data_IF_056163925993
#
_entry.id   IF_056163925993
#
_cell.length_a   1.000
_cell.length_b   1.000
_cell.length_c   1.000
_cell.angle_alpha   90.00
_cell.angle_beta   90.00
_cell.angle_gamma   90.00
#
_symmetry.space_group_name_H-M   'P 1'
#
loop_
_entity.id
_entity.type
_entity.pdbx_description
1 polymer ?
#
# COMPACT_ATOMS: atom_id res chain seq x y z
N UNK A 1 47.48 59.97 -18.92
CA UNK A 1 47.33 59.14 -17.45
C UNK A 1 46.36 57.81 -18.46
N UNK A 2 47.19 57.05 -18.19
CA UNK A 2 46.55 55.91 -19.28
C UNK A 2 46.09 54.95 -18.38
N UNK A 3 45.03 54.59 -18.67
CA UNK A 3 44.51 53.30 -17.66
C UNK A 3 44.38 51.77 -18.58
N UNK A 4 45.24 50.63 -17.91
CA UNK A 4 45.45 49.90 -18.03
C UNK A 4 44.23 49.05 -17.70
N UNK A 5 42.81 48.46 -18.81
CA UNK A 5 42.11 47.88 -18.64
C UNK A 5 42.94 46.17 -18.63
N UNK A 6 43.31 45.64 -17.54
CA UNK A 6 43.32 44.39 -17.67
C UNK A 6 42.32 43.71 -17.81
N UNK A 7 42.24 42.62 -18.97
CA UNK A 7 40.96 41.80 -19.39
C UNK A 7 41.85 40.72 -18.80
N UNK A 8 41.05 40.11 -17.46
CA UNK A 8 41.31 39.16 -17.17
C UNK A 8 40.08 38.13 -17.78
N UNK A 9 40.81 37.77 -18.91
CA UNK A 9 40.20 36.45 -19.41
C UNK A 9 40.05 35.24 -19.02
N UNK A 10 38.93 35.23 -18.01
CA UNK A 10 38.63 33.55 -17.31
C UNK A 10 38.99 32.85 -18.74
N UNK A 11 39.81 32.11 -18.15
CA UNK A 11 40.20 30.58 -19.09
C UNK A 11 38.78 30.09 -18.55
N UNK A 12 37.85 29.40 -19.85
CA UNK A 12 37.18 28.22 -19.31
C UNK A 12 38.14 27.19 -18.98
N UNK A 13 38.03 26.60 -18.03
CA UNK A 13 38.72 25.28 -17.58
C UNK A 13 37.57 24.30 -18.53
N UNK A 14 37.47 23.40 -19.07
CA UNK A 14 37.26 22.60 -19.29
C UNK A 14 36.54 21.77 -18.16
N UNK A 15 35.19 21.51 -18.01
CA UNK A 15 34.72 20.90 -16.79
C UNK A 15 35.33 19.79 -17.38
N UNK A 16 35.72 18.86 -16.29
CA UNK A 16 36.50 17.49 -16.31
C UNK A 16 35.12 16.94 -16.09
N UNK A 17 34.29 16.92 -17.51
CA UNK A 17 33.09 16.25 -17.48
C UNK A 17 33.11 15.00 -18.51
N UNK A 18 32.97 13.63 -17.62
CA UNK A 18 33.29 12.58 -18.68
C UNK A 18 31.96 11.76 -18.85
N UNK A 19 30.93 12.35 -18.20
CA UNK A 19 29.47 11.16 -18.30
C UNK A 19 28.30 11.45 -18.14
N UNK A 20 27.19 11.18 -19.08
CA UNK A 20 25.86 11.27 -18.54
C UNK A 20 25.32 10.39 -19.23
N UNK A 21 23.57 10.19 -17.91
CA UNK A 21 22.85 9.46 -17.87
C UNK A 21 21.96 9.53 -19.15
N UNK A 22 21.91 8.27 -19.35
CA UNK A 22 20.72 8.02 -20.49
C UNK A 22 19.22 8.03 -19.57
N UNK A 23 18.01 8.27 -20.39
CA UNK A 23 17.19 8.33 -19.07
C UNK A 23 16.50 9.19 -17.65
N UNK A 24 15.90 8.43 -17.21
CA UNK A 24 15.59 9.58 -16.08
C UNK A 24 14.29 9.35 -15.49
N UNK A 25 13.69 9.98 -14.71
CA UNK A 25 12.59 9.81 -13.60
C UNK A 25 11.26 9.60 -15.00
N UNK A 26 10.13 8.62 -14.18
CA UNK A 26 9.28 8.87 -15.20
C UNK A 26 7.90 8.93 -14.51
N UNK A 27 6.45 9.61 -14.17
CA UNK A 27 5.64 9.52 -13.33
C UNK A 27 4.25 8.34 -13.88
N UNK A 28 4.34 7.61 -13.10
CA UNK A 28 2.94 6.26 -13.71
C UNK A 28 2.12 6.62 -12.47
N UNK A 29 0.49 6.71 -12.97
CA UNK A 29 -0.59 6.13 -11.94
C UNK A 29 -0.70 4.91 -11.82
N UNK A 30 -0.42 4.70 -10.75
CA UNK A 30 -1.02 3.34 -10.26
C UNK A 30 -2.38 3.35 -9.50
N UNK A 31 -3.22 3.98 -9.65
CA UNK A 31 -4.69 3.93 -8.51
C UNK A 31 -5.76 4.91 -8.55
N UNK A 32 -6.60 4.87 -8.98
CA UNK A 32 -7.64 5.92 -8.74
C UNK A 32 -8.81 5.66 -8.67
N UNK A 33 -9.20 6.27 -7.36
CA UNK A 33 -10.55 6.30 -6.78
C UNK A 33 -11.13 7.25 -6.18
N UNK A 34 -13.15 7.21 -6.68
CA UNK A 34 -13.50 8.86 -6.37
C UNK A 34 -14.47 8.00 -5.46
N UNK A 35 -15.18 9.07 -4.92
CA UNK A 35 -16.26 9.54 -4.04
C UNK A 35 -17.43 10.50 -4.69
N UNK A 36 -17.00 10.99 -5.88
CA UNK A 36 -17.76 11.33 -6.29
C UNK A 36 -19.36 11.42 -7.23
N UNK A 37 -19.90 11.89 -6.94
CA UNK A 37 -21.50 12.53 -7.02
C UNK A 37 -22.13 13.10 -7.59
N UNK A 38 -23.34 13.13 -8.12
CA UNK A 38 -24.09 14.10 -8.58
C UNK A 38 -24.86 15.41 -8.71
N UNK A 39 -24.50 16.20 -8.56
CA UNK A 39 -24.79 17.65 -7.84
C UNK A 39 -23.86 17.73 -6.44
N UNK A 40 -23.11 16.87 -6.14
CA UNK A 40 -22.18 16.76 -4.88
C UNK A 40 -20.51 17.07 -5.66
N UNK A 41 -19.75 17.77 -4.53
CA UNK A 41 -18.20 17.11 -4.44
C UNK A 41 -18.13 16.35 -3.91
N UNK A 42 -17.07 15.48 -4.97
CA UNK A 42 -16.00 13.76 -4.01
C UNK A 42 -14.49 14.20 -3.95
N UNK A 43 -14.48 13.34 -3.50
CA UNK A 43 -12.53 13.23 -3.20
C UNK A 43 -12.16 11.78 -4.90
N UNK A 44 -11.11 12.57 -5.13
CA UNK A 44 -10.57 11.94 -6.13
C UNK A 44 -8.53 10.59 -5.48
N UNK A 45 -8.86 10.63 -4.98
CA UNK A 45 -7.72 9.85 -4.56
C UNK A 45 -6.41 9.28 -5.69
N UNK A 46 -5.80 9.71 -6.01
CA UNK A 46 -4.65 8.92 -6.75
C UNK A 46 -3.37 8.56 -6.34
N UNK A 47 -3.23 7.55 -6.22
CA UNK A 47 -1.94 6.94 -6.26
C UNK A 47 -0.37 7.21 -7.70
N UNK A 48 0.69 7.08 -7.37
CA UNK A 48 1.35 7.69 -8.12
C UNK A 48 2.88 6.68 -7.91
N UNK A 49 3.69 6.54 -9.15
CA UNK A 49 5.16 5.42 -8.85
C UNK A 49 5.69 6.08 -9.97
N UNK A 50 7.33 6.39 -9.14
CA UNK A 50 8.16 6.61 -10.33
C UNK A 50 8.67 4.90 -10.97
N UNK A 51 8.85 5.29 -12.54
CA UNK A 51 9.04 3.62 -12.80
C UNK A 51 10.34 3.91 -13.40
N UNK A 52 10.78 5.48 -14.23
CA UNK A 52 12.12 5.69 -14.23
C UNK A 52 12.74 5.00 -13.97
N UNK A 53 14.01 4.85 -15.01
CA UNK A 53 15.52 4.23 -14.83
C UNK A 53 16.65 4.93 -15.71
N UNK A 54 17.96 4.93 -15.30
CA UNK A 54 19.33 4.75 -15.88
C UNK A 54 19.16 3.77 -16.98
N UNK A 55 19.30 3.84 -18.23
CA UNK A 55 19.31 3.15 -19.19
C UNK A 55 20.85 2.65 -19.63
N UNK A 56 21.70 3.80 -19.69
CA UNK A 56 23.04 3.93 -19.47
C UNK A 56 24.17 4.93 -19.25
N UNK A 57 25.30 4.87 -19.39
CA UNK A 57 25.98 6.28 -19.34
C UNK A 57 26.31 6.32 -20.54
N UNK A 58 26.43 7.63 -21.01
CA UNK A 58 27.53 7.79 -22.51
C UNK A 58 28.51 8.62 -21.99
N UNK A 59 29.55 8.06 -22.51
CA UNK A 59 30.92 8.66 -22.48
C UNK A 59 31.22 9.78 -22.85
N UNK A 60 31.34 10.99 -22.56
CA UNK A 60 31.59 12.29 -23.18
C UNK A 60 33.36 12.36 -23.50
N UNK A 61 34.06 12.34 -22.41
CA UNK A 61 35.40 11.98 -21.91
C UNK A 61 35.89 11.08 -21.77
N UNK A 62 37.00 10.68 -22.08
CA UNK A 62 37.82 9.48 -21.58
C UNK A 62 38.90 9.90 -20.51
N UNK A 63 38.90 9.83 -19.03
CA UNK A 63 39.88 9.56 -18.11
C UNK A 63 41.21 9.57 -18.40
N UNK A 64 42.40 10.62 -18.47
CA UNK A 64 43.77 10.70 -18.73
C UNK A 64 44.59 9.87 -17.49
N UNK A 65 44.28 10.88 -16.00
CA UNK A 65 45.02 10.31 -15.11
C UNK A 65 44.43 9.53 -13.93
N UNK A 66 45.12 9.31 -12.79
CA UNK A 66 44.64 8.37 -11.98
C UNK A 66 43.70 9.28 -11.38
N UNK A 67 43.96 10.62 -10.84
CA UNK A 67 43.19 11.80 -10.35
C UNK A 67 41.53 11.56 -11.09
N UNK A 68 42.09 12.13 -11.99
CA UNK A 68 40.59 11.95 -13.00
C UNK A 68 39.91 11.09 -13.50
N UNK A 69 40.45 9.64 -13.52
CA UNK A 69 39.67 7.93 -13.38
C UNK A 69 38.59 8.27 -11.71
N UNK A 70 39.12 8.77 -10.59
CA UNK A 70 38.57 8.55 -9.20
C UNK A 70 37.45 9.71 -9.71
N UNK A 71 37.35 10.88 -10.23
CA UNK A 71 36.67 11.76 -9.98
C UNK A 71 35.77 11.12 -11.00
N UNK A 72 35.81 11.30 -12.34
CA UNK A 72 34.87 10.09 -13.17
C UNK A 72 34.16 8.85 -12.99
N UNK A 73 35.07 7.96 -11.63
CA UNK A 73 34.09 7.07 -11.27
C UNK A 73 32.76 7.80 -10.22
N UNK A 74 33.25 8.18 -9.56
CA UNK A 74 32.29 9.28 -8.82
C UNK A 74 30.90 9.85 -9.72
N UNK A 75 30.95 10.59 -10.61
CA UNK A 75 30.32 11.14 -11.86
C UNK A 75 29.66 9.88 -12.21
N UNK A 76 29.96 9.16 -12.76
CA UNK A 76 29.19 8.24 -13.42
C UNK A 76 28.60 6.88 -12.12
N UNK A 77 28.76 7.34 -10.87
CA UNK A 77 27.92 7.15 -9.63
C UNK A 77 27.07 7.39 -9.46
N UNK A 78 26.89 9.06 -9.60
CA UNK A 78 25.79 10.33 -8.97
C UNK A 78 25.02 10.29 -10.73
N UNK A 79 25.91 10.07 -12.02
CA UNK A 79 24.97 10.06 -12.98
C UNK A 79 23.60 8.74 -12.86
N UNK A 80 24.24 7.47 -12.35
CA UNK A 80 23.61 6.02 -12.45
C UNK A 80 22.43 6.72 -11.32
N UNK A 81 22.23 7.53 -10.16
CA UNK A 81 21.39 8.18 -8.97
C UNK A 81 20.52 9.14 -9.74
N UNK A 82 20.20 9.49 -11.22
CA UNK A 82 19.77 10.48 -11.96
C UNK A 82 18.08 10.15 -12.00
N UNK A 83 17.84 8.69 -11.42
CA UNK A 83 16.22 8.16 -11.37
C UNK A 83 15.09 8.41 -10.62
N UNK A 84 15.65 9.14 -9.65
CA UNK A 84 15.15 10.29 -8.66
C UNK A 84 13.87 11.40 -9.23
N UNK A 85 12.71 11.16 -9.51
CA UNK A 85 12.04 12.20 -9.38
C UNK A 85 11.90 13.76 -8.41
N UNK A 86 12.81 14.76 -8.29
CA UNK A 86 12.35 15.52 -6.84
C UNK A 86 11.60 16.27 -7.11
N UNK A 87 10.78 16.65 -5.90
CA UNK A 87 10.29 17.90 -5.40
C UNK A 87 9.12 17.36 -6.03
N UNK A 88 8.31 16.38 -6.51
CA UNK A 88 7.25 16.14 -7.03
C UNK A 88 5.72 16.60 -7.05
N UNK A 89 5.54 17.23 -7.83
CA UNK A 89 4.00 18.11 -7.63
C UNK A 89 3.05 17.48 -8.45
N UNK A 90 1.74 17.61 -7.91
CA UNK A 90 0.88 16.94 -9.03
C UNK A 90 -0.70 18.31 -8.84
N UNK A 91 -1.01 18.55 -10.42
CA UNK A 91 -2.14 19.45 -10.11
C UNK A 91 -2.87 19.01 -11.17
N UNK A 92 -4.32 18.62 -10.53
CA UNK A 92 -5.43 17.97 -11.07
C UNK A 92 -6.35 19.65 -11.80
N UNK A 93 -6.81 18.55 -12.93
CA UNK A 93 -7.60 19.92 -13.59
C UNK A 93 -8.83 18.99 -14.82
N UNK A 94 -9.77 20.10 -14.99
CA UNK A 94 -11.09 19.55 -16.19
C UNK A 94 -10.73 20.40 -16.74
N UNK A 95 -11.52 19.60 -18.07
CA UNK A 95 -11.77 20.46 -19.20
C UNK A 95 -13.42 20.36 -19.30
N UNK A 96 -13.89 19.42 -18.71
CA UNK A 96 -15.80 19.75 -18.92
C UNK A 96 -16.36 20.61 -17.53
N UNK A 97 -16.80 21.31 -17.71
CA UNK A 97 -17.52 22.39 -17.00
C UNK A 97 -18.45 22.27 -15.98
N UNK A 98 -19.06 20.58 -15.98
CA UNK A 98 -19.71 20.36 -15.21
C UNK A 98 -18.50 19.47 -13.79
N UNK A 99 -17.63 19.51 -14.19
CA UNK A 99 -16.45 19.05 -13.21
C UNK A 99 -15.64 20.12 -12.83
N UNK A 100 -15.62 20.77 -11.91
CA UNK A 100 -14.90 22.06 -11.21
C UNK A 100 -13.78 21.36 -10.26
N UNK A 101 -12.64 21.52 -10.86
CA UNK A 101 -11.14 21.19 -9.72
C UNK A 101 -10.95 22.20 -8.83
N UNK A 102 -11.30 21.96 -7.38
CA UNK A 102 -11.61 22.79 -6.51
C UNK A 102 -9.99 22.69 -5.43
N UNK A 103 -9.07 21.41 -5.59
CA UNK A 103 -7.67 21.79 -5.23
C UNK A 103 -6.84 22.53 -6.27
N UNK A 104 -5.51 23.26 -5.29
CA UNK A 104 -4.47 23.30 -5.85
C UNK A 104 -3.67 22.48 -6.52
N UNK A 105 -2.66 22.26 -6.59
CA UNK A 105 -1.61 21.12 -6.62
C UNK A 105 -1.19 20.63 -5.41
N UNK A 106 -0.97 19.01 -5.22
CA UNK A 106 -0.34 18.90 -4.15
C UNK A 106 0.95 17.83 -4.28
N UNK A 107 1.44 18.34 -3.41
CA UNK A 107 3.06 17.95 -3.09
C UNK A 107 3.39 16.69 -2.91
N UNK A 108 4.26 15.66 -3.74
CA UNK A 108 4.35 14.52 -2.80
C UNK A 108 5.36 14.12 -2.60
N UNK A 109 6.50 15.27 -2.16
CA UNK A 109 8.07 15.12 -2.08
C UNK A 109 8.98 14.09 -3.54
N UNK A 110 10.12 13.95 -3.14
CA UNK A 110 10.99 12.94 -4.28
C UNK A 110 10.59 11.86 -3.96
N UNK A 111 10.32 10.73 -5.32
CA UNK A 111 10.14 9.72 -5.25
C UNK A 111 10.95 8.98 -6.18
N UNK A 112 11.58 7.94 -5.34
CA UNK A 112 13.23 7.08 -6.32
C UNK A 112 12.64 5.96 -7.34
N UNK A 113 13.48 5.44 -7.90
CA UNK A 113 13.11 4.86 -8.92
C UNK A 113 12.07 3.24 -8.35
N UNK A 114 10.78 2.69 -8.89
CA UNK A 114 10.21 1.81 -8.20
C UNK A 114 9.74 2.22 -6.78
N UNK A 115 9.87 3.61 -6.28
CA UNK A 115 8.87 4.03 -5.64
C UNK A 115 7.34 4.66 -5.63
N UNK A 116 6.56 4.00 -4.82
CA UNK A 116 5.23 4.64 -5.23
C UNK A 116 4.83 5.30 -3.73
N UNK A 117 3.89 6.13 -4.48
CA UNK A 117 3.52 7.39 -2.31
C UNK A 117 3.20 6.22 -1.59
N UNK A 118 3.65 6.45 -0.43
CA UNK A 118 2.99 5.67 0.82
C UNK A 118 1.82 6.44 1.10
N UNK A 119 0.80 6.94 0.28
CA UNK A 119 -0.62 7.58 0.64
C UNK A 119 -0.54 8.40 -1.06
N UNK A 120 -2.04 8.15 -1.20
CA UNK A 120 -2.71 8.51 -2.18
C UNK A 120 -2.91 10.01 -2.18
N UNK A 121 -2.63 10.46 -2.98
CA UNK A 121 -3.06 12.23 -3.75
C UNK A 121 -4.46 12.37 -3.26
N UNK A 122 -5.08 13.34 -3.00
CA UNK A 122 -6.47 13.15 -2.71
C UNK A 122 -6.64 15.13 -3.26
N UNK A 123 -7.55 14.91 -4.12
CA UNK A 123 -8.15 15.84 -5.13
C UNK A 123 -9.90 16.10 -4.78
N UNK A 124 -9.83 17.43 -4.30
CA UNK A 124 -11.36 17.91 -4.07
C UNK A 124 -12.14 18.16 -5.66
N UNK A 125 -13.09 17.49 -6.05
CA UNK A 125 -13.85 17.72 -7.50
C UNK A 125 -15.72 17.98 -7.28
N UNK A 126 -15.98 19.09 -7.70
CA UNK A 126 -17.09 19.13 -7.62
C UNK A 126 -17.78 18.37 -9.27
N UNK A 127 -18.72 17.87 -8.99
CA UNK A 127 -19.90 17.76 -10.10
C UNK A 127 -20.98 18.27 -9.65
N UNK A 128 -21.21 19.27 -11.11
CA UNK A 128 -22.80 20.13 -11.08
C UNK A 128 -23.96 19.03 -10.92
N UNK A 129 -24.93 19.69 -10.53
CA UNK A 129 -25.93 18.91 -10.80
C UNK A 129 -26.92 18.55 -12.26
N UNK A 130 -26.10 18.93 -13.29
CA UNK A 130 -26.22 18.93 -14.29
C UNK A 130 -25.23 18.08 -15.05
N UNK A 131 -24.14 17.56 -14.17
CA UNK A 131 -23.21 16.25 -14.10
C UNK A 131 -24.27 15.17 -13.81
N UNK A 132 -24.20 14.36 -15.18
CA UNK A 132 -25.02 13.28 -14.81
C UNK A 132 -24.24 12.21 -14.49
N UNK A 133 -24.62 10.98 -13.97
CA UNK A 133 -23.35 10.01 -13.11
C UNK A 133 -22.69 9.48 -14.63
N UNK A 134 -21.59 9.48 -14.53
CA UNK A 134 -20.77 9.51 -15.62
C UNK A 134 -19.13 9.66 -14.94
N UNK A 135 -18.47 9.55 -15.81
CA UNK A 135 -16.70 9.45 -16.23
C UNK A 135 -16.40 10.76 -16.88
N UNK A 136 -16.00 11.17 -16.09
CA UNK A 136 -15.13 12.53 -16.54
C UNK A 136 -13.80 12.55 -16.98
N UNK A 137 -13.78 12.83 -17.78
CA UNK A 137 -12.03 13.21 -18.10
C UNK A 137 -11.83 14.42 -17.65
N UNK A 138 -10.50 14.47 -16.96
CA UNK A 138 -9.41 15.21 -15.97
C UNK A 138 -7.93 14.95 -16.23
N UNK A 139 -7.16 16.45 -16.01
CA UNK A 139 -5.72 16.30 -16.93
C UNK A 139 -4.99 16.30 -14.65
N UNK A 140 -4.07 15.49 -14.76
CA UNK A 140 -3.19 15.33 -14.04
C UNK A 140 -1.72 16.01 -14.74
N UNK A 141 -1.36 16.97 -14.33
CA UNK A 141 -0.59 17.69 -14.46
C UNK A 141 0.71 17.24 -12.93
N UNK A 142 1.77 16.76 -13.57
CA UNK A 142 2.78 15.96 -12.70
C UNK A 142 4.13 17.03 -12.99
N UNK A 143 4.79 18.04 -12.01
CA UNK A 143 6.16 18.64 -12.27
C UNK A 143 6.91 18.16 -11.18
N UNK A 144 8.35 18.11 -11.41
CA UNK A 144 9.43 17.55 -11.01
C UNK A 144 10.55 18.28 -11.36
N UNK A 145 11.25 18.01 -10.73
CA UNK A 145 12.92 18.40 -10.97
C UNK A 145 13.67 17.15 -11.59
N UNK A 146 13.98 16.82 -12.76
CA UNK A 146 15.07 15.73 -13.35
C UNK A 146 16.74 16.26 -12.59
N UNK A 147 17.56 15.00 -12.90
CA UNK A 147 18.83 15.30 -12.97
C UNK A 147 18.87 15.77 -14.59
N UNK A 148 19.70 16.37 -15.12
CA UNK A 148 20.25 16.45 -16.72
C UNK A 148 21.69 16.37 -16.48
N UNK A 149 22.52 16.37 -15.55
CA UNK A 149 24.15 15.93 -15.65
C UNK A 149 24.09 16.16 -14.51
N UNK A 150 25.56 15.61 -13.40
CA UNK A 150 26.06 15.76 -12.77
C UNK A 150 27.67 15.98 -12.97
N UNK A 151 27.95 17.25 -12.46
CA UNK A 151 29.76 17.10 -13.01
C UNK A 151 30.69 17.26 -11.69
N UNK A 152 31.77 16.60 -11.74
CA UNK A 152 32.41 16.48 -10.63
C UNK A 152 33.99 16.59 -10.52
N UNK A 153 34.63 17.92 -10.22
CA UNK A 153 36.07 18.26 -10.58
C UNK A 153 36.34 18.25 -8.94
N UNK A 154 38.23 18.83 -9.39
CA UNK A 154 38.90 18.84 -8.13
C UNK A 154 39.42 17.99 -7.96
N UNK A 155 40.09 18.15 -6.72
CA UNK A 155 40.35 17.39 -5.44
C UNK A 155 39.93 16.13 -5.25
N UNK A 156 40.12 15.02 -5.55
CA UNK A 156 39.71 13.57 -5.32
C UNK A 156 39.25 12.96 -4.32
N UNK A 157 40.04 13.33 -3.12
CA UNK A 157 39.92 12.92 -1.57
C UNK A 157 38.81 14.39 -1.09
N UNK A 158 38.88 15.01 -2.12
CA UNK A 158 37.40 16.23 -1.39
C UNK A 158 36.89 17.13 -2.94
N UNK A 159 36.21 16.11 -3.66
CA UNK A 159 35.82 17.08 -4.70
C UNK A 159 34.62 17.83 -4.29
N UNK A 160 34.54 18.32 -5.79
CA UNK A 160 33.66 19.65 -6.05
C UNK A 160 32.71 18.99 -6.72
N UNK A 161 31.02 18.78 -6.34
CA UNK A 161 30.13 18.38 -7.08
C UNK A 161 29.11 19.29 -6.98
N UNK A 162 28.38 19.08 -8.91
CA UNK A 162 27.56 20.23 -9.23
C UNK A 162 26.50 19.68 -10.11
N UNK A 163 25.37 19.63 -9.28
CA UNK A 163 24.34 19.01 -9.84
C UNK A 163 23.48 20.33 -10.73
N UNK A 164 23.16 19.50 -11.85
CA UNK A 164 22.30 20.66 -13.15
C UNK A 164 20.67 19.56 -12.68
N UNK A 165 20.15 20.36 -12.64
CA UNK A 165 18.75 19.71 -12.77
C UNK A 165 17.89 20.86 -13.54
N UNK A 166 16.45 20.24 -14.19
CA UNK A 166 15.66 20.68 -15.14
C UNK A 166 14.28 20.24 -14.17
N UNK A 167 13.70 21.65 -14.51
CA UNK A 167 11.71 21.24 -14.55
C UNK A 167 11.07 20.56 -15.53
N UNK A 168 10.91 19.45 -15.22
CA UNK A 168 9.93 18.76 -16.21
C UNK A 168 8.68 18.39 -15.82
N UNK A 169 7.84 18.43 -16.70
CA UNK A 169 6.36 18.47 -16.67
C UNK A 169 5.81 16.98 -17.55
N UNK A 170 5.11 16.25 -16.63
CA UNK A 170 4.10 15.25 -16.78
C UNK A 170 2.63 15.30 -17.14
N UNK A 171 2.23 15.31 -18.61
CA UNK A 171 0.57 14.98 -18.24
C UNK A 171 -0.20 13.23 -18.24
N UNK A 172 -0.60 13.50 -17.67
CA UNK A 172 -1.45 12.30 -17.41
C UNK A 172 -2.92 12.47 -17.72
N UNK A 173 -3.36 11.57 -18.46
CA UNK A 173 -5.28 11.66 -18.11
C UNK A 173 -5.92 10.79 -17.61
N UNK A 174 -7.01 11.26 -16.83
CA UNK A 174 -7.36 10.36 -15.85
C UNK A 174 -8.63 10.48 -16.18
N UNK A 175 -9.70 9.11 -15.79
CA UNK A 175 -11.15 8.88 -15.37
C UNK A 175 -11.91 8.89 -14.53
N UNK A 176 -12.52 9.72 -14.24
CA UNK A 176 -13.18 9.95 -12.64
C UNK A 176 -14.28 9.72 -12.37
N UNK A 177 -15.07 8.92 -12.08
CA UNK A 177 -16.51 8.46 -11.37
C UNK A 177 -17.14 9.42 -11.22
N UNK A 178 -18.46 9.44 -11.15
CA UNK A 178 -19.27 10.32 -10.58
C UNK A 178 -20.54 9.66 -10.33
N UNK A 179 -21.46 9.04 -9.19
CA UNK A 179 -22.90 8.75 -8.87
C UNK A 179 -24.09 9.31 -8.88
N UNK A 180 -24.99 8.77 -9.09
CA UNK A 180 -26.67 9.34 -8.51
C UNK A 180 -26.66 8.04 -7.80
N UNK A 181 -26.02 7.54 -6.91
CA UNK A 181 -27.16 6.80 -5.96
C UNK A 181 -26.07 6.26 -4.42
N UNK A 182 -27.11 5.74 -3.51
CA UNK A 182 -25.82 4.54 -2.37
C UNK A 182 -24.65 4.55 -2.74
N UNK A 183 -24.48 4.02 -1.75
CA UNK A 183 -23.11 3.14 -2.05
C UNK A 183 -22.57 2.67 -0.58
N UNK A 184 -23.35 1.70 -0.40
CA UNK A 184 -23.01 0.47 1.38
C UNK A 184 -21.45 0.31 1.08
N UNK A 185 -21.78 0.30 2.86
CA UNK A 185 -19.97 0.16 3.31
C UNK A 185 -20.63 -0.65 4.81
N UNK A 186 -19.36 -1.62 5.13
CA UNK A 186 -19.71 -2.36 6.45
C UNK A 186 -19.02 -0.80 7.54
N UNK A 187 -20.18 -0.59 8.76
CA UNK A 187 -19.46 0.09 9.43
C UNK A 187 -18.65 -0.55 10.35
N UNK A 188 -19.27 -1.72 11.06
CA UNK A 188 -19.24 -2.14 12.25
C UNK A 188 -19.16 -3.70 12.36
N UNK A 189 -17.99 -4.39 13.09
CA UNK A 189 -18.64 -5.85 13.55
C UNK A 189 -18.59 -6.25 15.09
N UNK A 190 -19.75 -6.09 15.69
CA UNK A 190 -19.55 -6.57 17.35
C UNK A 190 -19.71 -7.97 17.43
N UNK A 191 -18.65 -8.42 18.67
CA UNK A 191 -18.59 -9.98 19.01
C UNK A 191 -17.16 -10.18 19.49
N UNK A 192 -17.28 -11.76 20.24
CA UNK A 192 -16.06 -12.24 20.60
C UNK A 192 -15.96 -13.26 20.18
N UNK A 193 -15.55 -13.69 19.30
CA UNK A 193 -15.30 -15.08 18.76
C UNK A 193 -14.28 -16.17 19.76
N UNK A 194 -14.30 -17.43 19.81
CA UNK A 194 -13.76 -18.05 20.34
C UNK A 194 -14.03 -19.44 20.47
N UNK A 195 -12.49 -20.28 20.18
CA UNK A 195 -12.68 -21.61 19.19
C UNK A 195 -13.54 -22.58 20.15
N UNK A 196 -14.58 -23.15 19.73
CA UNK A 196 -15.66 -24.03 20.64
C UNK A 196 -16.45 -23.45 21.13
N UNK A 197 -16.97 -22.32 20.83
CA UNK A 197 -18.11 -21.40 21.67
C UNK A 197 -18.96 -21.39 20.43
N UNK A 198 -20.22 -21.12 20.36
CA UNK A 198 -21.12 -20.55 19.78
C UNK A 198 -21.14 -19.11 20.20
N UNK A 199 -21.92 -17.52 19.94
CA UNK A 199 -21.44 -16.13 20.15
C UNK A 199 -22.27 -15.68 18.93
N UNK A 200 -23.19 -14.60 19.29
CA UNK A 200 -24.07 -13.69 18.59
C UNK A 200 -22.84 -12.72 17.76
N UNK A 201 -22.33 -12.43 16.87
CA UNK A 201 -22.04 -11.95 15.62
C UNK A 201 -23.12 -10.29 15.29
N UNK A 202 -22.79 -9.21 15.97
CA UNK A 202 -23.90 -8.40 15.24
C UNK A 202 -23.23 -7.31 14.74
N UNK A 203 -23.34 -7.23 13.25
CA UNK A 203 -22.84 -6.43 11.72
C UNK A 203 -23.78 -5.73 11.61
N UNK A 204 -23.00 -3.90 11.33
CA UNK A 204 -23.57 -2.95 11.46
C UNK A 204 -23.12 -2.53 9.78
N UNK A 205 -24.26 -1.98 9.00
CA UNK A 205 -23.87 -2.07 7.45
C UNK A 205 -24.26 -0.27 7.32
N UNK A 206 -23.74 0.55 6.66
CA UNK A 206 -23.96 2.14 6.21
C UNK A 206 -24.44 2.25 4.71
N UNK A 207 -24.29 3.46 4.39
CA UNK A 207 -24.88 3.97 3.45
C UNK A 207 -23.96 4.84 2.73
N UNK A 208 -22.77 5.22 2.72
CA UNK A 208 -22.49 6.11 1.71
C UNK A 208 -22.25 6.88 0.39
N UNK A 209 -23.86 6.91 -0.47
CA UNK A 209 -23.67 7.60 -1.66
C UNK A 209 -25.21 8.32 -1.99
N UNK A 210 -26.01 8.92 -2.51
CA UNK A 210 -27.13 10.07 -2.26
C UNK A 210 -28.27 9.60 -2.03
N UNK A 211 -28.92 8.26 -2.82
CA UNK A 211 -29.88 8.04 -2.57
C UNK A 211 -30.59 6.75 -1.74
N UNK A 212 -31.88 7.25 -1.43
CA UNK A 212 -31.57 6.00 -0.23
C UNK A 212 -31.67 4.61 -0.65
N UNK A 213 -31.71 3.74 0.05
CA UNK A 213 -31.56 2.02 -0.03
C UNK A 213 -32.91 1.20 1.12
N UNK A 214 -33.56 1.67 0.37
CA UNK A 214 -35.35 0.79 1.27
C UNK A 214 -35.08 -0.41 1.18
N UNK A 215 -36.26 -0.83 2.06
CA UNK A 215 -36.15 -1.96 2.13
C UNK A 215 -34.79 -3.17 2.51
N UNK A 216 -34.13 -2.97 3.16
CA UNK A 216 -32.60 -3.60 3.76
C UNK A 216 -32.63 -5.01 4.01
N UNK A 217 -32.07 -5.78 3.38
CA UNK A 217 -31.70 -7.44 4.11
C UNK A 217 -30.47 -7.39 3.91
N UNK A 218 -29.87 -7.94 5.26
CA UNK A 218 -28.71 -8.55 5.76
C UNK A 218 -28.18 -9.96 5.91
N UNK A 219 -27.21 -10.28 4.92
CA UNK A 219 -26.85 -12.03 5.37
C UNK A 219 -25.32 -11.92 5.21
N UNK A 220 -24.89 -13.08 6.40
CA UNK A 220 -23.77 -13.05 6.79
C UNK A 220 -23.44 -14.43 5.99
N UNK A 221 -22.00 -14.54 5.56
CA UNK A 221 -21.76 -15.78 4.91
C UNK A 221 -20.72 -16.62 5.77
N UNK A 222 -21.01 -18.05 5.72
CA UNK A 222 -19.74 -18.62 6.63
C UNK A 222 -19.13 -19.64 5.66
N UNK A 223 -18.02 -20.14 6.25
CA UNK A 223 -16.80 -20.95 6.42
C UNK A 223 -15.79 -21.23 7.34
N UNK A 224 -15.51 -22.72 7.07
CA UNK A 224 -14.47 -22.82 8.23
C UNK A 224 -13.34 -21.77 8.68
N UNK A 225 -13.16 -21.64 10.08
CA UNK A 225 -13.48 -22.26 10.91
C UNK A 225 -15.14 -21.88 11.61
N UNK A 226 -15.65 -21.47 10.90
CA UNK A 226 -17.56 -21.16 10.96
C UNK A 226 -18.22 -21.92 10.70
N UNK A 227 -19.56 -22.21 11.74
CA UNK A 227 -20.19 -23.29 11.23
C UNK A 227 -21.69 -23.00 11.58
N UNK A 228 -22.76 -22.55 11.54
CA UNK A 228 -23.95 -22.39 11.25
C UNK A 228 -25.22 -21.92 9.95
N UNK A 229 -26.44 -22.11 10.01
CA UNK A 229 -27.39 -21.54 8.87
C UNK A 229 -27.38 -20.61 8.63
N UNK A 230 -27.11 -19.99 7.23
CA UNK A 230 -27.55 -18.82 7.13
C UNK A 230 -28.66 -18.65 6.99
N UNK A 231 -29.12 -17.59 8.19
CA UNK A 231 -30.47 -16.54 7.82
C UNK A 231 -30.02 -15.41 7.56
N UNK A 232 -31.43 -15.28 6.61
CA UNK A 232 -31.40 -13.67 5.76
C UNK A 232 -32.08 -12.98 6.84
N UNK A 233 -32.02 -11.45 7.20
CA UNK A 233 -32.45 -10.66 8.49
C UNK A 233 -32.60 -9.67 7.54
N UNK A 234 -33.64 -8.88 7.50
CA UNK A 234 -34.22 -6.99 6.88
C UNK A 234 -33.81 -6.69 8.07
N UNK A 235 -32.92 -5.50 7.49
CA UNK A 235 -32.72 -4.35 8.27
C UNK A 235 -33.42 -2.91 7.82
N UNK A 236 -34.43 -3.06 7.12
CA UNK A 236 -35.37 -2.30 6.58
C UNK A 236 -34.78 -0.66 5.79
N UNK A 237 -35.42 0.13 5.63
CA UNK A 237 -35.03 1.34 4.75
C UNK A 237 -33.82 2.18 5.39
N UNK A 238 -32.93 2.13 4.89
CA UNK A 238 -31.61 2.17 4.75
C UNK A 238 -31.30 3.34 3.79
N UNK A 239 -32.15 4.73 4.55
CA UNK A 239 -31.72 5.90 3.45
C UNK A 239 -30.60 6.45 3.57
N UNK A 240 -29.82 7.15 2.30
CA UNK A 240 -28.62 7.46 2.55
C UNK A 240 -27.92 7.84 3.56
N UNK A 241 -26.52 7.40 3.90
CA UNK A 241 -26.30 7.65 5.24
C UNK A 241 -26.12 6.85 6.36
N UNK A 242 -27.78 6.21 6.05
CA UNK A 242 -28.33 5.44 7.47
C UNK A 242 -27.00 4.01 7.75
N UNK A 243 -27.19 3.76 8.93
CA UNK A 243 -27.26 2.40 9.09
C UNK A 243 -28.23 1.43 10.04
N UNK A 244 -27.98 0.04 9.72
CA UNK A 244 -28.93 -0.99 10.12
C UNK A 244 -28.29 -2.08 10.68
N UNK A 245 -28.38 -2.58 11.72
CA UNK A 245 -27.40 -3.92 12.60
C UNK A 245 -28.46 -5.52 12.17
N UNK A 246 -27.77 -6.58 12.25
CA UNK A 246 -28.08 -8.04 12.04
C UNK A 246 -26.94 -8.23 13.27
N UNK A 247 -28.16 -9.20 13.68
CA UNK A 247 -27.54 -10.43 14.67
C UNK A 247 -27.43 -11.57 13.96
N UNK A 248 -26.03 -12.21 13.68
CA UNK A 248 -25.71 -13.93 13.33
C UNK A 248 -25.22 -14.57 14.56
N UNK A 249 -25.85 -15.82 14.62
CA UNK A 249 -25.59 -16.64 15.83
C UNK A 249 -24.35 -17.54 15.12
N UNK A 250 -23.50 -17.37 15.91
CA UNK A 250 -22.42 -18.07 15.11
C UNK A 250 -21.86 -19.00 15.99
N UNK A 251 -21.06 -20.02 15.14
CA UNK A 251 -20.09 -21.12 16.46
C UNK A 251 -18.76 -20.91 15.57
N UNK A 252 -18.07 -21.37 15.84
CA UNK A 252 -16.40 -21.81 16.07
C UNK A 252 -15.91 -22.74 16.06
N UNK A 253 -15.21 -23.40 15.13
CA UNK A 253 -14.41 -24.46 15.29
C UNK A 253 -13.53 -24.66 16.43
N UNK A 254 -13.37 -25.56 17.53
CA UNK A 254 -12.60 -25.87 18.40
C UNK A 254 -10.81 -25.71 18.08
N UNK A 255 -10.44 -26.38 16.67
CA UNK A 255 -9.13 -26.24 16.66
C UNK A 255 -8.59 -25.17 15.37
N UNK A 256 -9.89 -23.87 15.57
CA UNK A 256 -10.14 -22.44 14.85
C UNK A 256 -8.45 -21.57 15.84
N UNK A 257 -7.56 -21.46 14.68
CA UNK A 257 -6.74 -20.46 15.32
C UNK A 257 -7.26 -18.60 15.99
N UNK A 258 -6.62 -18.14 16.84
CA UNK A 258 -6.71 -16.65 16.89
C UNK A 258 -6.00 -16.10 15.92
N UNK A 259 -6.74 -14.61 15.03
CA UNK A 259 -6.57 -14.24 14.88
C UNK A 259 -7.26 -12.80 13.97
N UNK A 260 -7.24 -11.89 13.52
CA UNK A 260 -8.54 -11.00 12.41
C UNK A 260 -8.42 -12.07 10.85
N UNK A 261 -9.87 -11.85 11.01
CA UNK A 261 -10.39 -12.39 10.16
C UNK A 261 -11.36 -11.76 9.33
N UNK A 262 -11.30 -11.91 8.05
CA UNK A 262 -12.66 -11.03 7.05
C UNK A 262 -14.15 -12.09 6.83
N UNK A 263 -15.17 -11.33 7.03
CA UNK A 263 -16.36 -11.97 6.81
C UNK A 263 -17.06 -11.22 5.95
N UNK A 264 -17.77 -11.92 5.23
CA UNK A 264 -18.57 -11.02 4.30
C UNK A 264 -20.15 -11.23 4.49
N UNK A 265 -20.50 -9.57 4.40
CA UNK A 265 -21.98 -9.36 4.90
C UNK A 265 -22.45 -9.32 3.14
N UNK A 266 -23.55 -9.67 3.02
CA UNK A 266 -23.92 -9.38 1.39
C UNK A 266 -25.22 -8.47 2.46
N UNK A 267 -25.32 -7.43 1.67
CA UNK A 267 -26.59 -6.69 1.70
C UNK A 267 -27.48 -6.55 0.32
N UNK A 268 -29.16 -6.39 0.75
CA UNK A 268 -30.34 -6.03 -0.55
C UNK A 268 -30.67 -4.76 0.20
N UNK A 269 -31.18 -3.57 -0.90
CA UNK A 269 -31.86 -2.45 -0.63
C UNK A 269 -32.21 -1.59 -1.82
N UNK A 270 -32.88 -0.68 -1.82
CA UNK A 270 -33.34 0.08 -3.33
C UNK A 270 -33.33 1.61 -3.60
N UNK A 271 -33.07 1.96 -4.41
CA UNK A 271 -32.86 3.58 -4.79
C UNK A 271 -33.76 4.91 -4.52
N UNK A 272 -35.06 4.74 -3.82
CA UNK A 272 -36.19 5.65 -3.49
C UNK A 272 -37.72 4.48 -3.93
N UNK A 273 -38.33 5.77 -3.74
CA UNK A 273 -40.09 5.39 -4.16
C UNK A 273 -39.91 4.63 -5.86
N UNK A 274 -40.39 3.42 -5.89
CA UNK A 274 -40.29 3.03 -7.18
C UNK A 274 -39.23 2.77 -7.61
N UNK A 275 -37.82 2.63 -7.29
CA UNK A 275 -36.54 1.99 -7.87
C UNK A 275 -36.16 0.91 -7.43
N UNK A 276 -35.13 0.69 -8.14
CA UNK A 276 -35.12 -0.48 -7.91
C UNK A 276 -34.10 -1.20 -6.82
N UNK A 277 -34.09 -2.76 -6.55
CA UNK A 277 -33.57 -3.07 -5.35
C UNK A 277 -31.87 -3.31 -5.85
N UNK A 278 -30.68 -2.38 -5.40
CA UNK A 278 -29.29 -2.61 -4.95
C UNK A 278 -28.83 -3.41 -3.94
N UNK A 279 -27.51 -4.22 -4.31
CA UNK A 279 -27.27 -4.99 -3.44
C UNK A 279 -25.45 -4.74 -3.31
N UNK A 280 -24.56 -4.74 -1.79
CA UNK A 280 -23.88 -4.29 -1.89
C UNK A 280 -23.43 -5.50 -0.56
N UNK A 281 -21.64 -6.18 -1.04
CA UNK A 281 -20.98 -7.10 -0.45
C UNK A 281 -19.88 -6.60 0.49
N UNK A 282 -20.11 -6.40 1.59
CA UNK A 282 -19.21 -5.36 2.85
C UNK A 282 -18.01 -6.36 3.50
N UNK A 283 -17.16 -5.61 3.72
CA UNK A 283 -15.96 -6.15 4.31
C UNK A 283 -16.21 -6.26 5.47
N UNK A 284 -16.59 -7.10 6.69
CA UNK A 284 -16.63 -7.43 7.89
C UNK A 284 -15.56 -8.19 8.83
N UNK A 285 -14.33 -7.25 9.04
CA UNK A 285 -13.12 -7.69 10.33
C UNK A 285 -13.76 -7.93 11.28
N UNK A 286 -13.39 -9.21 11.77
CA UNK A 286 -13.59 -10.11 13.36
C UNK A 286 -12.24 -10.59 13.54
N UNK A 287 -12.36 -10.35 15.18
CA UNK A 287 -11.12 -10.99 15.73
C UNK A 287 -11.76 -12.38 16.19
N UNK A 288 -10.92 -13.63 16.47
CA UNK A 288 -10.93 -15.08 17.21
C UNK A 288 -10.25 -14.76 18.17
N UNK A 289 -10.91 -14.87 19.12
CA UNK A 289 -9.62 -15.03 19.93
C UNK A 289 -9.33 -16.21 21.36
N UNK A 290 -8.09 -16.11 21.44
CA UNK A 290 -7.34 -17.50 21.95
C UNK A 290 -8.04 -17.84 23.34
N UNK A 291 -8.10 -19.45 23.43
CA UNK A 291 -9.22 -20.25 24.23
C UNK A 291 -8.49 -19.95 26.21
N UNK A 292 -9.53 -19.27 26.56
CA UNK A 292 -8.85 -18.63 28.09
C UNK A 292 -9.25 -20.33 28.87
N UNK A 293 -8.15 -20.58 28.69
CA UNK A 293 -7.82 -21.85 29.97
C UNK A 293 -7.05 -23.46 29.41
N UNK A 294 -6.47 -23.82 30.45
CA UNK A 294 -5.82 -25.04 30.44
C UNK A 294 -4.60 -25.37 29.39
N UNK A 295 -3.34 -25.04 29.49
CA UNK A 295 -2.00 -25.51 29.16
C UNK A 295 -1.23 -26.05 30.30
N UNK A 296 -1.93 -25.96 31.54
CA UNK A 296 -0.81 -26.25 32.73
C UNK A 296 -0.75 -27.16 33.30
N UNK A 297 -1.31 -28.42 32.38
CA UNK A 297 -1.57 -29.86 33.26
C UNK A 297 -0.89 -30.98 32.63
N UNK A 298 -0.57 -30.76 31.48
CA UNK A 298 0.09 -31.55 30.34
C UNK A 298 1.53 -31.93 30.96
N UNK A 299 2.02 -31.72 31.96
CA UNK A 299 3.51 -31.33 31.88
C UNK A 299 4.17 -32.63 32.62
N UNK A 300 3.16 -33.03 34.00
CA UNK A 300 2.49 -34.27 35.20
C UNK A 300 2.95 -35.56 34.63
N UNK A 301 2.71 -36.14 33.02
CA UNK A 301 2.89 -37.24 33.00
C UNK A 301 3.86 -37.68 31.85
N UNK A 302 4.17 -36.78 31.14
CA UNK A 302 5.36 -37.11 30.28
C UNK A 302 7.03 -37.33 31.56
N UNK A 303 6.76 -36.60 32.33
CA UNK A 303 8.25 -36.35 33.63
C UNK A 303 8.36 -37.76 34.05
N UNK A 304 7.10 -38.08 34.24
CA UNK A 304 6.51 -39.58 35.10
C UNK A 304 7.12 -40.66 34.32
N UNK A 305 6.63 -40.85 33.02
CA UNK A 305 7.33 -41.38 32.00
C UNK A 305 8.70 -41.82 31.70
N UNK A 306 9.43 -40.40 31.48
CA UNK A 306 11.05 -40.03 30.98
C UNK A 306 11.59 -41.05 32.30
N UNK A 307 11.44 -40.37 33.79
CA UNK A 307 11.68 -41.40 34.82
C UNK A 307 11.66 -42.69 35.27
N UNK A 308 10.82 -43.45 34.90
CA UNK A 308 10.20 -44.62 34.62
C UNK A 308 11.40 -45.67 33.63
N UNK A 309 11.67 -45.00 32.40
CA UNK A 309 11.96 -45.37 31.35
C UNK A 309 14.05 -45.60 31.04
N UNK A 310 14.19 -44.45 32.35
CA UNK A 310 15.76 -43.97 32.79
C UNK A 310 16.02 -45.20 33.56
N UNK A 311 14.93 -45.47 34.91
CA UNK A 311 15.23 -46.59 35.61
C UNK A 311 15.13 -48.28 35.22
N UNK A 312 14.32 -48.19 34.26
CA UNK A 312 14.36 -49.61 33.48
C UNK A 312 15.98 -49.69 32.64
N UNK A 313 16.27 -48.43 31.60
CA UNK A 313 17.11 -48.27 30.76
C UNK A 313 18.43 -48.52 31.51
N UNK A 314 18.78 -48.92 32.78
CA UNK A 314 20.01 -48.42 33.71
C UNK A 314 20.27 -50.20 33.85
N UNK A 315 19.17 -51.25 34.06
CA UNK A 315 19.32 -52.63 34.05
C UNK A 315 19.43 -53.49 32.95
N UNK A 316 20.16 -53.42 32.08
CA UNK A 316 20.30 -54.27 30.97
C UNK A 316 21.75 -55.08 30.24
N UNK A 317 22.78 -55.50 31.12
CA UNK A 317 23.84 -56.73 31.18
C UNK A 317 24.68 -56.44 29.55
N UNK A 318 25.45 -56.81 29.53
CA UNK A 318 26.51 -56.72 28.33
C UNK A 318 26.95 -58.75 29.25
N UNK A 319 26.49 -59.71 28.01
CA UNK A 319 26.96 -61.37 28.16
C UNK A 319 28.13 -61.67 28.79
N UNK A 320 28.46 -62.61 29.36
CA UNK A 320 29.67 -63.13 29.62
C UNK A 320 30.09 -64.17 28.48
N UNK A 321 31.68 -64.22 28.49
CA UNK A 321 32.23 -66.04 28.72
C UNK A 321 33.99 -65.87 28.40
N UNK A 322 34.39 -67.19 28.48
CA UNK A 322 34.93 -66.93 29.88
C UNK A 322 36.95 -67.50 29.69
N UNK A 323 37.29 -67.41 31.08
CA UNK A 323 38.61 -68.36 31.90
C UNK A 323 39.66 -68.43 30.92
N UNK A 324 41.31 -68.07 31.26
CA UNK A 324 42.03 -69.34 32.11
C UNK A 324 43.05 -68.80 33.09
N UNK A 325 43.74 -69.34 34.47
CA UNK A 325 44.50 -69.03 35.08
C UNK A 325 46.29 -69.18 34.76
N UNK A 326 46.76 -68.30 35.59
CA UNK A 326 47.63 -69.06 36.38
C UNK A 326 48.46 -67.60 36.86
N UNK A 327 49.17 -67.77 38.15
CA UNK A 327 50.03 -67.87 39.02
C UNK A 327 51.34 -67.90 38.50
N UNK A 328 52.27 -67.98 38.97
CA UNK A 328 53.21 -68.32 40.53
C UNK A 328 52.42 -67.19 41.46
N UNK A 329 52.77 -67.68 42.36
CA UNK A 329 52.54 -68.70 43.36
C UNK A 329 51.83 -70.12 43.43
#
# INVERSE_FOLDING_TARGET
>A
MLMAFVLLSYSACSAEDFYRAEGGPSIFVTSVTSSLETGKVGSVFIEIENRGQITGLEEKSAPTTDDEKMLALLEGELEMEGSEAIGVEAKLSSRDERLEVLSRSQLAGSLSAGERLKMPMEFSVRAEESASAGIYQMVLEVSYERQEDVHVQGNPLYPEIYFQRAPTKETIFLEIPVMTGPRLEVAEVKGSLSPGRSSDLELVVENSGDVPAREVQARLLFHPPFNKTSQELSLGDIEPGKKAAAKFPLEVDREADPGEYALVCQIQYRSGEGAEERREDLAALVEVKSPTGLRTILIFPVVAILLTLLYLGGVGKRLKLPRIRRKKW
#
